data_IF_161581367971
#
_entry.id   IF_161581367971
#
_cell.length_a   1.000
_cell.length_b   1.000
_cell.length_c   1.000
_cell.angle_alpha   90.00
_cell.angle_beta   90.00
_cell.angle_gamma   90.00
#
_symmetry.space_group_name_H-M   'P 1'
#
loop_
_entity.id
_entity.type
_entity.pdbx_description
1 polymer ?
#
# COMPACT_ATOMS: atom_id res chain seq x y z
N UNK A 1 3.74 13.07 -14.65
CA UNK A 1 3.56 12.50 -13.30
C UNK A 1 3.40 13.83 -12.05
N UNK A 2 2.31 14.23 -11.51
CA UNK A 2 1.92 15.49 -10.59
C UNK A 2 2.64 16.29 -10.80
N UNK A 3 2.69 17.30 -12.02
CA UNK A 3 3.44 17.98 -12.11
C UNK A 3 3.32 19.80 -11.10
N UNK A 4 1.85 19.61 -10.91
CA UNK A 4 1.55 20.58 -9.80
C UNK A 4 2.44 20.46 -8.47
N UNK A 5 2.23 19.59 -7.96
CA UNK A 5 2.74 18.36 -6.88
C UNK A 5 4.07 18.87 -6.72
N UNK A 6 5.10 18.38 -7.52
CA UNK A 6 6.22 18.14 -7.92
C UNK A 6 7.05 19.30 -7.99
N UNK A 7 6.49 19.72 -9.26
CA UNK A 7 7.53 20.59 -9.75
C UNK A 7 7.16 22.32 -9.27
N UNK A 8 5.51 22.33 -9.73
CA UNK A 8 5.16 23.64 -8.78
C UNK A 8 5.44 24.35 -7.15
N UNK A 9 5.40 22.97 -6.34
CA UNK A 9 5.16 23.24 -4.90
C UNK A 9 6.96 23.11 -4.42
N UNK A 10 7.11 21.98 -5.00
CA UNK A 10 8.55 21.61 -4.29
C UNK A 10 9.44 21.88 -5.27
N UNK A 11 9.13 22.48 -6.10
CA UNK A 11 10.65 22.46 -7.46
C UNK A 11 11.32 20.95 -7.82
N UNK A 12 10.94 19.85 -7.88
CA UNK A 12 11.34 18.85 -8.24
C UNK A 12 10.98 18.41 -9.69
N UNK A 13 11.62 18.42 -10.48
CA UNK A 13 11.66 17.98 -11.81
C UNK A 13 11.39 16.43 -11.95
N UNK A 14 10.69 16.00 -12.46
CA UNK A 14 10.25 14.76 -12.60
C UNK A 14 11.64 13.81 -13.49
N UNK A 15 12.27 14.44 -14.35
CA UNK A 15 13.19 14.00 -15.08
C UNK A 15 14.16 13.62 -14.34
N UNK A 16 14.67 14.74 -13.25
CA UNK A 16 15.88 14.12 -11.86
C UNK A 16 15.33 13.42 -10.72
N UNK A 17 14.26 12.68 -10.82
CA UNK A 17 13.95 11.48 -9.82
C UNK A 17 14.11 10.71 -9.95
N UNK A 18 15.23 9.56 -9.44
CA UNK A 18 15.79 8.35 -9.52
C UNK A 18 14.59 7.19 -8.90
N UNK A 19 13.73 7.55 -8.06
CA UNK A 19 13.26 6.37 -7.07
C UNK A 19 12.67 7.26 -6.33
N UNK A 20 10.65 6.46 -6.38
CA UNK A 20 10.02 7.02 -5.51
C UNK A 20 9.51 6.06 -4.97
N UNK A 21 8.56 6.36 -3.49
CA UNK A 21 8.26 5.32 -3.06
C UNK A 21 7.33 6.05 -1.87
N UNK A 22 6.27 4.95 -1.32
CA UNK A 22 5.61 5.38 -0.04
C UNK A 22 5.48 4.64 1.09
N UNK A 23 6.11 5.23 2.26
CA UNK A 23 6.02 4.18 3.44
C UNK A 23 6.31 5.45 4.73
N UNK A 24 4.89 5.95 5.16
CA UNK A 24 3.98 6.83 5.98
C UNK A 24 4.03 8.29 5.49
N UNK A 25 4.83 7.95 4.78
CA UNK A 25 5.22 9.49 3.70
C UNK A 25 5.74 9.56 1.98
N UNK A 26 5.50 10.40 1.42
CA UNK A 26 6.09 10.18 -0.07
C UNK A 26 7.50 10.48 -0.12
N UNK A 27 8.15 9.89 -0.53
CA UNK A 27 9.68 9.53 -0.45
C UNK A 27 10.40 9.74 -1.95
N UNK A 28 10.79 10.35 -1.80
CA UNK A 28 11.52 10.81 -3.53
C UNK A 28 13.18 11.30 -3.58
N UNK A 29 13.67 10.32 -3.96
CA UNK A 29 15.01 10.20 -3.95
C UNK A 29 15.86 10.84 -5.88
N UNK A 30 16.41 12.12 -6.17
CA UNK A 30 16.88 12.40 -7.16
C UNK A 30 18.26 12.18 -7.53
N UNK A 31 18.91 12.67 -8.56
CA UNK A 31 19.85 12.24 -9.07
C UNK A 31 21.31 13.37 -8.56
N UNK A 32 20.82 14.17 -8.11
CA UNK A 32 22.15 14.73 -7.30
C UNK A 32 22.17 14.60 -5.52
N UNK A 33 21.51 13.39 -5.08
CA UNK A 33 21.84 12.47 -4.16
C UNK A 33 21.00 12.90 -2.89
N UNK A 34 19.80 14.36 -3.50
CA UNK A 34 19.28 15.00 -2.26
C UNK A 34 17.46 14.07 -1.84
N UNK A 35 17.23 13.80 -0.81
CA UNK A 35 16.25 13.36 -0.55
C UNK A 35 14.97 13.76 0.05
N UNK A 36 13.53 14.07 -0.62
CA UNK A 36 12.62 14.75 0.46
C UNK A 36 11.36 13.55 0.36
N UNK A 37 10.50 14.27 1.39
CA UNK A 37 9.59 13.59 1.68
C UNK A 37 8.34 14.55 1.55
N UNK A 38 7.18 14.22 1.19
CA UNK A 38 6.12 15.18 1.10
C UNK A 38 4.80 14.27 1.89
N UNK A 39 4.20 15.13 2.82
CA UNK A 39 2.90 14.46 3.36
C UNK A 39 1.80 14.01 2.61
N UNK A 40 1.76 12.62 2.86
CA UNK A 40 0.49 11.84 2.88
C UNK A 40 -0.69 12.74 2.28
N UNK A 41 -1.40 13.74 3.41
CA UNK A 41 -2.13 13.86 3.62
C UNK A 41 -2.73 14.83 2.55
N UNK A 42 -1.43 15.75 1.98
CA UNK A 42 -1.41 16.87 0.71
C UNK A 42 -1.38 15.98 -0.37
N UNK A 43 -0.88 14.80 -0.49
CA UNK A 43 -1.29 13.78 -1.50
C UNK A 43 -2.77 13.65 -1.73
N UNK A 44 -3.47 13.38 -0.99
CA UNK A 44 -4.82 13.21 -0.96
C UNK A 44 -6.02 13.68 -2.02
N UNK A 45 -5.08 14.63 -2.66
CA UNK A 45 -6.00 15.84 -3.13
C UNK A 45 -5.73 15.44 -4.28
N UNK A 46 -4.71 14.53 -4.77
CA UNK A 46 -4.45 13.84 -5.92
C UNK A 46 -4.86 12.32 -6.65
N UNK A 47 -5.71 11.73 -5.27
CA UNK A 47 -5.77 10.36 -5.78
C UNK A 47 -6.81 10.39 -6.71
N UNK A 48 -6.90 9.83 -7.70
CA UNK A 48 -8.33 8.92 -8.33
C UNK A 48 -9.41 9.02 -8.04
N UNK A 49 -10.20 9.45 -8.29
CA UNK A 49 -11.73 9.44 -7.52
C UNK A 49 -12.17 8.02 -7.51
N UNK A 50 -12.04 7.30 -8.30
CA UNK A 50 -12.18 5.61 -8.53
C UNK A 50 -10.97 5.18 -7.12
N UNK A 51 -10.19 5.59 -6.69
CA UNK A 51 -9.13 4.93 -5.86
C UNK A 51 -9.86 4.97 -4.51
N UNK A 52 -10.55 6.57 -4.47
CA UNK A 52 -11.72 6.52 -3.16
C UNK A 52 -12.72 5.35 -2.99
N UNK A 53 -12.69 4.92 -4.12
CA UNK A 53 -13.91 3.57 -3.70
C UNK A 53 -13.37 2.07 -3.91
N UNK A 54 -11.99 1.84 -3.80
CA UNK A 54 -11.50 0.48 -4.42
C UNK A 54 -11.46 -0.55 -3.05
N UNK A 55 -11.97 -1.36 -3.01
CA UNK A 55 -12.16 -2.31 -1.56
C UNK A 55 -11.24 -3.33 -1.34
N UNK A 56 -10.13 -3.09 -2.14
CA UNK A 56 -9.28 -4.50 -2.51
C UNK A 56 -7.51 -3.74 -2.09
N UNK A 57 -7.42 -4.33 -1.09
CA UNK A 57 -5.54 -3.46 -0.80
C UNK A 57 -4.81 -4.69 -1.06
N UNK A 58 -5.38 -5.59 -1.53
CA UNK A 58 -4.21 -6.93 -1.37
C UNK A 58 -4.08 -8.03 -2.29
N UNK A 59 -4.94 -7.19 -3.56
CA UNK A 59 -4.96 -7.67 -4.47
C UNK A 59 -5.46 -9.49 -5.03
N UNK A 60 -6.69 -9.43 -4.26
CA UNK A 60 -7.91 -10.62 -3.67
C UNK A 60 -8.12 -11.42 -4.58
N UNK A 61 -7.75 -11.07 -6.16
CA UNK A 61 -8.19 -12.15 -6.95
C UNK A 61 -6.80 -12.49 -7.68
N UNK A 62 -5.54 -12.03 -7.21
CA UNK A 62 -4.28 -12.61 -8.14
C UNK A 62 -3.69 -14.12 -7.84
N UNK A 63 -3.01 -14.92 -8.66
CA UNK A 63 -2.66 -16.00 -8.40
C UNK A 63 -1.48 -15.82 -6.80
N UNK A 64 -0.76 -14.52 -7.01
CA UNK A 64 0.33 -14.24 -5.93
C UNK A 64 0.07 -12.69 -6.52
N UNK A 65 0.10 -12.53 -4.90
CA UNK A 65 -0.04 -10.91 -4.88
C UNK A 65 1.06 -9.82 -3.84
N UNK A 66 1.91 -8.84 -4.51
CA UNK A 66 3.12 -9.09 -3.67
C UNK A 66 2.92 -7.23 -3.60
N UNK A 67 3.65 -6.98 -2.15
CA UNK A 67 4.03 -6.05 -1.58
C UNK A 67 4.84 -5.29 -0.49
N UNK A 68 5.70 -3.88 -0.80
CA UNK A 68 6.63 -3.50 0.12
C UNK A 68 5.93 -3.18 1.58
N UNK A 69 5.48 -3.69 2.15
CA UNK A 69 4.56 -3.06 3.67
C UNK A 69 5.35 -4.33 4.69
N UNK A 70 5.67 -3.47 5.91
CA UNK A 70 6.57 -4.42 6.43
C UNK A 70 7.79 -3.46 7.36
N UNK A 71 8.32 -4.08 7.83
CA UNK A 71 9.43 -3.71 8.61
C UNK A 71 10.56 -3.19 7.83
N UNK A 72 11.33 -4.55 7.34
CA UNK A 72 11.95 -4.98 6.33
C UNK A 72 12.36 -4.11 5.28
N UNK A 73 13.10 -3.26 4.95
CA UNK A 73 12.46 -2.59 3.01
C UNK A 73 13.62 -3.72 1.96
N UNK A 74 14.06 -4.65 1.99
CA UNK A 74 14.72 -5.79 1.51
C UNK A 74 14.01 -6.97 1.39
N UNK A 75 12.87 -6.98 2.42
CA UNK A 75 12.12 -8.27 1.59
C UNK A 75 10.42 -7.52 0.90
N UNK A 76 9.77 -8.57 0.43
CA UNK A 76 8.76 -8.31 -0.37
C UNK A 76 7.35 -9.44 0.47
N UNK A 77 6.27 -8.77 1.26
CA UNK A 77 5.27 -9.56 1.33
C UNK A 77 4.22 -9.98 -0.39
N UNK A 78 4.44 -11.50 0.38
CA UNK A 78 3.78 -12.05 -1.30
C UNK A 78 2.66 -13.00 -0.49
N UNK A 79 1.63 -12.92 -1.03
CA UNK A 79 0.22 -13.75 -0.34
C UNK A 79 0.14 -14.63 -1.76
N UNK A 80 0.24 -16.05 -1.52
CA UNK A 80 -0.64 -17.04 -2.68
C UNK A 80 -1.63 -17.48 -2.23
N UNK A 81 -2.19 -17.36 -3.33
CA UNK A 81 -3.81 -17.85 -3.31
C UNK A 81 -4.04 -18.96 -4.21
N UNK A 82 -3.36 -19.24 -5.58
CA UNK A 82 -4.03 -20.25 -6.28
C UNK A 82 -2.90 -21.17 -6.24
N UNK A 83 -3.67 -22.67 -6.68
CA UNK A 83 -2.68 -23.72 -7.10
C UNK A 83 -1.34 -23.37 -8.02
N UNK A 84 -2.01 -22.81 -8.98
CA UNK A 84 -0.73 -22.13 -9.93
C UNK A 84 0.14 -21.32 -9.41
N UNK A 85 -0.15 -20.38 -8.57
CA UNK A 85 0.78 -19.33 -8.09
C UNK A 85 1.83 -19.68 -6.72
N UNK A 86 1.45 -21.21 -6.08
CA UNK A 86 2.07 -21.62 -5.27
C UNK A 86 2.73 -22.83 -6.08
N UNK A 87 2.86 -22.84 -7.16
CA UNK A 87 3.52 -23.91 -8.19
C UNK A 87 4.64 -23.02 -8.62
N UNK A 88 4.55 -21.70 -9.19
CA UNK A 88 5.27 -20.65 -9.48
C UNK A 88 5.70 -20.24 -8.49
N UNK A 89 5.92 -20.37 -7.41
CA UNK A 89 6.14 -19.69 -6.17
C UNK A 89 7.62 -20.66 -5.67
N UNK A 90 7.06 -22.05 -5.68
CA UNK A 90 7.54 -23.15 -5.05
C UNK A 90 9.13 -23.39 -6.14
N UNK A 91 8.59 -23.48 -7.64
CA UNK A 91 9.71 -23.61 -8.29
C UNK A 91 10.97 -22.28 -8.27
N UNK A 92 10.55 -21.61 -8.25
CA UNK A 92 11.28 -20.15 -7.97
C UNK A 92 12.26 -20.18 -6.56
N UNK A 93 11.46 -20.80 -5.43
CA UNK A 93 12.39 -21.07 -4.37
C UNK A 93 13.11 -22.63 -4.62
N UNK A 94 12.68 -23.54 -5.75
CA UNK A 94 13.68 -24.31 -6.05
C UNK A 94 14.90 -24.29 -6.91
N UNK A 95 14.61 -23.12 -7.66
CA UNK A 95 15.91 -22.82 -8.52
C UNK A 95 16.63 -21.82 -8.20
N UNK A 96 16.35 -21.21 -6.30
CA UNK A 96 17.27 -20.84 -6.22
C UNK A 96 16.90 -18.80 -6.44
N UNK A 97 16.60 -18.30 -7.45
CA UNK A 97 15.86 -17.22 -7.72
C UNK A 97 15.60 -16.73 -6.66
N UNK A 98 14.74 -16.94 -5.48
CA UNK A 98 14.28 -16.18 -4.51
C UNK A 98 14.31 -16.75 -3.09
N UNK A 99 14.50 -16.34 -2.25
CA UNK A 99 14.65 -16.27 -0.93
C UNK A 99 13.13 -16.18 -0.38
N UNK A 100 12.81 -17.38 0.98
CA UNK A 100 11.21 -17.45 1.49
C UNK A 100 11.63 -17.44 3.00
N UNK A 101 10.38 -16.45 3.51
CA UNK A 101 10.56 -16.87 5.12
C UNK A 101 9.04 -16.57 5.54
N UNK A 102 8.65 -17.28 6.54
CA UNK A 102 7.54 -17.68 7.01
C UNK A 102 7.01 -15.63 7.43
N UNK A 103 5.85 -14.95 6.49
CA UNK A 103 5.03 -13.93 6.78
C UNK A 103 4.81 -13.27 8.45
N UNK A 104 4.83 -14.34 8.76
CA UNK A 104 4.05 -13.94 10.32
C UNK A 104 5.21 -13.76 11.40
N UNK A 105 6.45 -13.71 10.50
CA UNK A 105 7.77 -13.33 11.70
C UNK A 105 7.78 -11.65 11.56
N UNK A 106 7.41 -11.57 10.40
CA UNK A 106 7.17 -9.73 10.29
C UNK A 106 5.55 -9.10 11.21
N UNK A 107 5.79 -8.99 12.22
CA UNK A 107 4.22 -8.81 13.10
C UNK A 107 3.94 -7.40 12.16
N UNK A 108 4.66 -6.90 12.08
CA UNK A 108 4.23 -4.99 11.24
C UNK A 108 4.01 -5.32 9.83
N UNK A 109 4.32 -6.19 8.93
CA UNK A 109 3.69 -6.45 8.04
C UNK A 109 2.12 -6.82 8.00
N UNK A 110 2.05 -8.13 9.28
CA UNK A 110 0.82 -8.52 9.04
C UNK A 110 -0.08 -7.96 9.44
N UNK A 111 0.19 -7.31 10.70
CA UNK A 111 -0.48 -5.99 10.95
C UNK A 111 -0.89 -4.63 9.84
N UNK A 112 -0.22 -4.07 9.37
CA UNK A 112 -0.44 -3.41 8.21
C UNK A 112 -1.35 -3.89 7.15
N UNK A 113 -0.99 -5.29 7.26
CA UNK A 113 -1.85 -5.85 5.56
C UNK A 113 -3.01 -6.02 6.56
N UNK A 114 -3.24 -6.17 7.50
CA UNK A 114 -4.59 -6.33 7.94
C UNK A 114 -5.81 -5.00 8.22
N UNK A 115 -4.64 -4.33 8.84
CA UNK A 115 -5.26 -2.48 8.88
C UNK A 115 -5.66 -2.19 7.63
N UNK A 116 -4.97 -2.12 6.44
CA UNK A 116 -4.61 -1.72 5.48
C UNK A 116 -5.70 -2.11 4.34
N UNK A 117 -6.34 -3.70 4.93
CA UNK A 117 -7.52 -3.80 3.57
C UNK A 117 -8.40 -3.82 4.67
N UNK A 118 -8.65 -3.51 5.88
CA UNK A 118 -9.49 -3.06 6.28
C UNK A 118 -10.61 -1.61 5.99
N UNK A 119 -9.36 -0.87 5.92
CA UNK A 119 -9.15 0.58 5.72
C UNK A 119 -9.95 0.63 4.23
N UNK A 120 -9.42 0.13 3.37
CA UNK A 120 -9.97 -0.75 2.13
C UNK A 120 -11.22 -1.02 1.51
N UNK A 121 -11.53 -1.91 2.42
CA UNK A 121 -13.18 -2.27 2.21
C UNK A 121 -13.93 -1.27 3.33
N UNK A 122 -13.83 -0.92 3.95
CA UNK A 122 -14.33 0.61 4.39
C UNK A 122 -14.89 2.11 3.37
N UNK A 123 -14.20 2.04 2.49
CA UNK A 123 -14.06 3.06 1.46
C UNK A 123 -15.23 2.47 0.44
N UNK A 124 -15.60 1.30 0.52
CA UNK A 124 -16.75 0.80 -0.68
C UNK A 124 -17.90 1.65 -0.41
N UNK A 125 -18.71 2.32 -1.04
CA UNK A 125 -19.89 2.80 -1.04
C UNK A 125 -21.30 1.65 -0.32
N UNK A 126 -22.06 2.38 0.50
CA UNK A 126 -22.82 2.07 0.90
C UNK A 126 -24.25 1.09 0.03
N UNK A 127 -23.68 2.27 -1.13
CA UNK A 127 -24.91 2.02 -1.92
C UNK A 127 -24.43 0.16 -2.86
N UNK A 128 -23.52 0.11 -2.99
CA UNK A 128 -22.51 -0.87 -3.94
C UNK A 128 -22.88 -2.20 -3.25
N UNK A 129 -22.11 -3.32 -3.66
CA UNK A 129 -22.29 -4.58 -3.29
C UNK A 129 -21.98 -4.75 -1.82
N UNK A 130 -22.93 -5.41 -0.63
CA UNK A 130 -22.39 -5.38 1.20
C UNK A 130 -21.59 -6.61 1.10
N UNK A 131 -21.17 -7.36 0.54
CA UNK A 131 -20.59 -8.84 0.52
C UNK A 131 -19.02 -8.25 0.72
N UNK A 132 -18.77 -7.39 -0.02
CA UNK A 132 -17.01 -6.16 0.92
C UNK A 132 -17.29 -6.04 2.25
N UNK A 133 -18.07 -6.02 2.66
CA UNK A 133 -18.19 -5.18 4.09
C UNK A 133 -18.12 -6.94 5.56
N UNK A 134 -18.60 -7.86 4.85
CA UNK A 134 -18.35 -9.00 5.50
C UNK A 134 -17.21 -9.59 6.36
N UNK A 135 -16.92 -9.37 7.59
CA UNK A 135 -16.02 -9.31 8.48
C UNK A 135 -15.04 -8.52 9.02
N UNK A 136 -15.79 -7.60 7.83
CA UNK A 136 -15.32 -5.87 8.43
C UNK A 136 -15.45 -5.66 10.09
N UNK A 137 -14.37 -4.95 10.86
CA UNK A 137 -14.84 -4.68 12.09
C UNK A 137 -15.63 -3.18 11.96
N UNK A 138 -16.68 -3.16 12.91
CA UNK A 138 -16.93 -1.91 13.20
C UNK A 138 -15.80 -0.79 13.61
N UNK A 139 -15.71 0.53 13.27
CA UNK A 139 -14.57 1.46 13.19
C UNK A 139 -14.96 1.39 14.68
N UNK A 140 -13.71 1.77 15.54
CA UNK A 140 -13.96 2.20 16.84
C UNK A 140 -14.18 3.27 17.07
N UNK A 141 -14.74 3.69 18.29
CA UNK A 141 -15.11 4.77 18.79
C UNK A 141 -14.32 5.86 18.79
N UNK A 142 -13.39 6.91 18.08
CA UNK A 142 -12.59 7.63 18.48
C UNK A 142 -12.42 8.20 19.58
N UNK A 143 -11.56 7.93 20.46
CA UNK A 143 -11.38 8.64 21.46
C UNK A 143 -11.37 10.21 21.57
N UNK A 144 -11.95 10.60 22.34
CA UNK A 144 -13.32 12.37 22.47
C UNK A 144 -12.35 12.91 22.40
N UNK A 145 -12.38 14.10 21.65
CA UNK A 145 -11.00 14.96 20.47
C UNK A 145 -9.71 14.81 19.55
N UNK A 146 -10.26 13.76 18.74
CA UNK A 146 -9.25 13.35 17.86
C UNK A 146 -10.28 13.75 16.47
N UNK A 147 -9.70 14.62 15.53
CA UNK A 147 -10.73 15.94 14.59
C UNK A 147 -10.58 14.68 13.45
N UNK A 148 -11.60 14.35 12.88
CA UNK A 148 -12.07 13.84 11.67
C UNK A 148 -10.87 13.64 10.54
N UNK A 149 -10.76 12.58 10.42
CA UNK A 149 -9.30 12.18 9.19
C UNK A 149 -9.95 13.37 7.83
N UNK A 150 -9.87 13.92 7.50
CA UNK A 150 -10.39 14.96 6.29
C UNK A 150 -10.54 13.62 5.23
N UNK A 151 -11.52 13.81 5.00
CA UNK A 151 -12.43 13.22 3.20
C UNK A 151 -11.99 13.13 2.40
#
# INVERSE_FOLDING_TARGET
IFPELFEAKYGLKKQDMVKMNIKGVFQIWMKDGSYHEIDLKECHQWTREGCKHCPDFSAEHADISTGGIGKDNDWTLTIVRTELGEEVINRMISAGVIESRPAQEDEVAMKLLRTLSIVSRRRWPEWADKAVSVGVPPPKKKAAGTAPAAH
#
